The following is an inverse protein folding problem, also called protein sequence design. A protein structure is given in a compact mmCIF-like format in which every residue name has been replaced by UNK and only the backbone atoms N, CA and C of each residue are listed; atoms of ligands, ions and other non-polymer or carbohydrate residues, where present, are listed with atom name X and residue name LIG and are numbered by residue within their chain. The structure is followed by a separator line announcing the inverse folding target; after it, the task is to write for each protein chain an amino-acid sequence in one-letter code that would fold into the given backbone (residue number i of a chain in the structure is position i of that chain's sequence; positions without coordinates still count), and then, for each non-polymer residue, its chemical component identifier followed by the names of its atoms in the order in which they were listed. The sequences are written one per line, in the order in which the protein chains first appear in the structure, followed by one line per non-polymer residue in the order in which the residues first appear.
data_IF_994964439749
#
_entry.id   IF_994964439749
#
_cell.length_a   1.000
_cell.length_b   1.000
_cell.length_c   1.000
_cell.angle_alpha   90.00
_cell.angle_beta   90.00
_cell.angle_gamma   90.00
#
_symmetry.space_group_name_H-M   'P 1'
#
loop_
_entity.id
_entity.type
_entity.pdbx_description
1 polymer ?
#
# COMPACT_ATOMS: atom_id res chain seq x y z
N UNK A 1 2.31 8.31 4.34
CA UNK A 1 2.46 8.13 6.10
C UNK A 1 0.70 7.16 5.91
N UNK A 2 0.62 5.93 6.20
CA UNK A 2 -0.89 5.50 6.70
C UNK A 2 -0.94 4.98 8.32
N UNK A 3 -2.31 5.59 8.68
CA UNK A 3 -2.85 4.71 9.55
C UNK A 3 -3.10 3.67 10.13
N UNK A 4 -2.95 2.48 10.37
CA UNK A 4 -3.73 1.25 10.60
C UNK A 4 -3.65 0.60 12.00
N UNK A 5 -4.68 -0.06 12.61
CA UNK A 5 -4.67 -0.35 13.49
C UNK A 5 -3.70 -0.93 14.39
N UNK A 6 -2.98 -1.95 13.18
CA UNK A 6 -2.08 -3.12 13.81
C UNK A 6 -1.06 -3.21 13.29
N UNK A 7 0.55 -2.67 13.42
CA UNK A 7 1.62 -2.27 12.22
C UNK A 7 2.10 -4.02 11.86
N UNK A 8 1.73 -4.43 13.13
CA UNK A 8 2.44 -6.25 12.40
C UNK A 8 1.52 -6.64 11.43
N UNK A 9 0.03 -6.60 11.56
CA UNK A 9 -0.94 -7.35 11.10
C UNK A 9 -0.90 -6.72 9.80
N UNK A 10 -0.78 -5.10 9.61
CA UNK A 10 -0.56 -4.40 8.20
C UNK A 10 0.50 -4.64 7.42
N UNK A 11 1.42 -4.84 8.17
CA UNK A 11 3.01 -5.09 7.71
C UNK A 11 2.60 -6.48 6.75
N UNK A 12 2.42 -7.41 7.70
CA UNK A 12 1.81 -8.92 6.99
C UNK A 12 1.06 -8.37 5.71
N UNK A 13 0.08 -8.06 5.55
CA UNK A 13 -0.52 -7.82 4.15
C UNK A 13 -0.20 -7.03 3.20
N UNK A 14 0.65 -5.85 3.53
CA UNK A 14 1.43 -5.32 2.48
C UNK A 14 2.71 -5.90 2.00
N UNK A 15 3.23 -7.03 3.08
CA UNK A 15 4.31 -7.83 1.93
C UNK A 15 3.85 -9.02 1.47
N UNK A 16 3.01 -9.50 1.93
CA UNK A 16 2.23 -10.86 1.49
C UNK A 16 0.89 -10.79 0.67
N UNK A 17 0.29 -9.63 0.45
CA UNK A 17 -0.89 -9.02 -0.45
C UNK A 17 -0.21 -8.53 -1.80
N UNK A 18 0.62 -7.57 -1.51
CA UNK A 18 0.93 -6.30 -2.25
C UNK A 18 2.63 -6.72 -2.66
N UNK A 19 3.12 -7.83 -1.98
CA UNK A 19 4.85 -8.11 -2.48
C UNK A 19 5.43 -6.97 -1.93
N UNK A 20 5.35 -6.33 -1.43
CA UNK A 20 6.07 -5.20 -0.62
C UNK A 20 7.21 -5.83 0.62
N UNK A 21 8.45 -5.22 0.69
CA UNK A 21 9.48 -5.34 1.26
C UNK A 21 9.71 -4.43 2.41
N UNK A 22 9.52 -4.91 3.56
CA UNK A 22 10.15 -4.14 4.56
C UNK A 22 11.50 -3.58 4.54
N UNK A 23 11.06 -2.17 4.64
CA UNK A 23 12.87 -1.25 4.64
C UNK A 23 13.35 -0.47 5.65
N UNK A 24 12.39 -0.16 6.86
CA UNK A 24 13.10 0.05 8.03
C UNK A 24 12.16 -0.89 9.11
N UNK A 25 12.92 -0.78 10.33
CA UNK A 25 11.87 -1.18 11.43
C UNK A 25 13.18 -1.00 12.53
N UNK A 26 12.54 0.22 13.18
CA UNK A 26 13.10 1.08 14.21
C UNK A 26 12.40 1.14 15.92
N UNK A 27 12.94 1.05 16.60
CA UNK A 27 12.11 1.30 17.67
C UNK A 27 13.22 2.50 18.50
N UNK A 28 12.26 3.37 19.03
CA UNK A 28 12.89 4.48 19.33
C UNK A 28 11.84 4.98 20.59
N UNK A 29 12.83 5.84 21.19
CA UNK A 29 11.75 6.28 22.58
C UNK A 29 12.70 5.75 23.94
N UNK A 30 12.82 6.23 25.22
CA UNK A 30 13.22 5.76 26.00
C UNK A 30 13.50 4.35 26.70
N UNK A 31 12.09 3.35 26.43
CA UNK A 31 12.07 1.96 26.65
C UNK A 31 11.49 1.34 25.42
N UNK A 32 12.03 2.15 24.42
CA UNK A 32 11.60 1.25 23.00
C UNK A 32 9.85 1.63 22.60
N UNK A 33 9.38 2.32 23.22
CA UNK A 33 7.93 2.56 23.02
C UNK A 33 7.39 2.90 21.52
N UNK A 34 8.41 3.16 20.95
CA UNK A 34 7.46 3.92 19.66
C UNK A 34 8.19 3.24 18.35
N UNK A 35 7.50 2.45 17.83
CA UNK A 35 8.31 2.21 16.54
C UNK A 35 7.99 2.95 15.30
N UNK A 36 9.05 3.01 14.27
CA UNK A 36 8.94 3.37 12.95
C UNK A 36 9.18 2.01 12.30
N UNK A 37 8.15 2.02 11.18
CA UNK A 37 8.35 1.09 10.24
C UNK A 37 7.93 1.49 8.77
N UNK A 38 8.35 1.41 7.84
CA UNK A 38 8.63 1.62 6.43
C UNK A 38 8.88 0.19 5.52
N UNK A 39 7.60 0.13 4.49
CA UNK A 39 7.42 -0.82 3.53
C UNK A 39 7.69 -0.01 1.70
N UNK A 40 7.93 -0.74 1.47
CA UNK A 40 7.77 -0.16 -0.27
C UNK A 40 7.78 -1.63 -1.25
N UNK A 41 7.46 -1.18 -2.45
CA UNK A 41 7.75 -1.75 -3.48
C UNK A 41 9.21 -2.30 -3.82
N UNK A 42 9.68 -3.69 -4.29
CA UNK A 42 11.24 -4.26 -4.23
C UNK A 42 11.57 -3.08 -5.78
N UNK A 43 12.49 -2.43 -5.55
CA UNK A 43 13.50 -1.46 -6.16
C UNK A 43 12.78 0.08 -6.66
N UNK A 44 11.77 -0.03 -5.46
CA UNK A 44 11.17 1.38 -5.13
C UNK A 44 12.21 2.55 -4.32
N UNK A 45 12.60 3.62 -4.67
CA UNK A 45 13.06 4.61 -3.60
C UNK A 45 12.05 5.42 -3.29
N UNK A 46 10.45 5.17 -3.06
CA UNK A 46 9.56 5.78 -2.62
C UNK A 46 9.29 4.70 -1.40
N UNK A 47 8.73 5.17 0.34
CA UNK A 47 9.06 4.46 1.11
C UNK A 47 7.37 5.04 1.85
N UNK A 48 6.72 3.99 2.04
CA UNK A 48 5.38 3.79 3.03
C UNK A 48 5.96 3.58 4.53
N UNK A 49 5.25 4.58 4.97
CA UNK A 49 5.78 3.85 7.08
C UNK A 49 4.16 3.71 7.45
N UNK A 50 4.06 2.79 8.05
CA UNK A 50 3.14 2.36 8.57
C UNK A 50 2.91 2.54 9.83
N UNK A 51 1.99 3.35 10.45
CA UNK A 51 1.78 3.50 12.25
C UNK A 51 0.58 3.61 13.31
N UNK A 52 0.83 3.25 13.99
CA UNK A 52 -0.63 3.13 14.88
C UNK A 52 -1.20 4.63 14.77
N UNK A 53 -2.70 4.01 15.54
CA UNK A 53 -3.29 5.53 15.44
C UNK A 53 -2.89 6.42 16.80
N UNK A 54 -1.90 7.76 16.15
CA UNK A 54 -1.61 8.43 17.81
C UNK A 54 -2.62 9.48 16.97
N UNK A 55 -3.77 10.05 17.87
CA UNK A 55 -4.55 10.88 17.19
C UNK A 55 -5.08 11.27 16.27
N UNK A 56 -5.18 9.82 15.41
CA UNK A 56 -5.65 9.97 14.15
C UNK A 56 -6.30 8.33 14.02
N UNK A 57 -7.61 8.19 13.21
CA UNK A 57 -8.38 7.29 13.06
C UNK A 57 -7.28 6.27 11.70
N UNK A 58 -7.57 5.05 11.98
CA UNK A 58 -6.90 3.84 10.85
C UNK A 58 -8.14 4.74 9.29
N UNK A 59 -7.12 4.20 8.68
CA UNK A 59 -7.20 4.87 7.25
C UNK A 59 -7.38 6.02 6.77
N UNK A 60 -8.23 5.83 5.36
CA UNK A 60 -7.76 7.42 4.53
C UNK A 60 -6.91 8.31 3.89
N UNK A 61 -5.79 7.29 4.19
CA UNK A 61 -4.61 7.59 3.34
C UNK A 61 -4.81 7.38 1.90
N UNK A 62 -3.75 7.39 0.96
CA UNK A 62 -3.99 7.38 -0.36
C UNK A 62 -3.08 7.39 -1.10
N UNK A 63 -2.17 6.32 -1.78
CA UNK A 63 -0.78 6.23 -2.25
C UNK A 63 -0.95 5.74 -3.80
N UNK A 64 -0.02 5.77 -4.91
CA UNK A 64 0.14 5.41 -5.90
C UNK A 64 0.98 4.75 -6.33
N UNK A 65 1.16 3.74 -6.63
CA UNK A 65 2.21 2.52 -7.26
C UNK A 65 2.23 2.34 -8.44
N UNK A 66 3.03 2.07 -9.34
CA UNK A 66 3.22 1.76 -10.73
C UNK A 66 3.29 0.28 -10.42
N UNK A 67 2.49 -0.24 -11.92
CA UNK A 67 3.06 -1.70 -12.22
C UNK A 67 2.95 -1.59 -14.15
N UNK A 68 3.51 -2.72 -14.40
CA UNK A 68 3.80 -2.95 -15.75
C UNK A 68 2.78 -3.73 -16.29
N UNK A 69 1.86 -4.52 -15.09
CA UNK A 69 0.98 -5.47 -15.79
C UNK A 69 -0.56 -5.09 -14.45
N UNK A 70 -0.99 -3.74 -14.70
CA UNK A 70 -2.59 -3.34 -14.26
C UNK A 70 -3.14 -4.43 -14.41
N UNK A 71 -3.47 -5.33 -15.26
CA UNK A 71 -4.93 -6.31 -15.20
C UNK A 71 -4.90 -7.09 -14.87
N UNK A 72 -3.21 -7.81 -14.95
CA UNK A 72 -2.79 -9.19 -14.16
C UNK A 72 -2.80 -8.83 -12.39
N UNK A 73 -2.40 -8.08 -12.40
CA UNK A 73 -2.65 -7.21 -11.28
C UNK A 73 -3.80 -7.32 -10.17
N UNK A 74 -4.85 -6.39 -11.22
CA UNK A 74 -5.87 -6.54 -10.67
C UNK A 74 -6.60 -7.80 -10.90
N UNK A 75 -6.39 -8.48 -11.78
CA UNK A 75 -7.23 -10.34 -11.56
C UNK A 75 -6.40 -11.51 -10.47
N UNK A 76 -4.92 -10.78 -10.14
CA UNK A 76 -4.55 -11.54 -8.94
C UNK A 76 -5.23 -11.33 -7.59
N UNK A 77 -5.42 -9.69 -7.47
CA UNK A 77 -6.02 -9.26 -5.98
C UNK A 77 -7.46 -9.82 -5.46
N UNK A 78 -7.91 -9.68 -6.79
CA UNK A 78 -9.61 -9.82 -7.14
C UNK A 78 -9.29 -11.55 -6.67
N UNK A 79 -8.32 -12.43 -7.49
CA UNK A 79 -8.73 -13.74 -6.72
C UNK A 79 -8.35 -13.64 -5.28
N UNK A 80 -7.31 -13.04 -4.63
CA UNK A 80 -7.06 -12.70 -3.08
C UNK A 80 -8.68 -12.65 -2.37
N UNK A 81 -9.03 -12.20 -2.86
CA UNK A 81 -10.24 -11.44 -1.94
C UNK A 81 -10.01 -10.05 -1.60
N UNK A 82 -8.82 -9.54 -1.83
CA UNK A 82 -9.02 -7.89 -1.40
C UNK A 82 -9.97 -6.92 -1.77
N UNK A 83 -10.23 -6.00 -1.19
CA UNK A 83 -11.39 -5.04 -1.89
C UNK A 83 -10.95 -4.19 -3.01
N UNK A 84 -11.83 -3.95 -3.33
CA UNK A 84 -11.63 -3.45 -5.05
C UNK A 84 -12.36 -1.91 -4.92
N UNK A 85 -12.34 -0.86 -5.06
CA UNK A 85 -12.64 -0.18 -4.81
C UNK A 85 -13.21 0.85 -6.50
N UNK A 86 -12.13 0.46 -7.35
CA UNK A 86 -12.56 0.72 -8.73
C UNK A 86 -11.87 0.05 -9.35
N UNK A 87 -12.70 -0.54 -10.66
CA UNK A 87 -12.15 -1.40 -11.43
C UNK A 87 -11.23 -1.49 -12.42
N UNK A 88 -10.20 -1.56 -13.38
CA UNK A 88 -9.27 -1.00 -14.58
C UNK A 88 -10.19 -0.05 -15.20
N UNK A 89 -9.74 1.21 -15.08
CA UNK A 89 -10.36 2.26 -15.85
C UNK A 89 -8.98 3.10 -17.00
N UNK A 90 -9.67 3.09 -17.73
CA UNK A 90 -8.72 4.59 -18.95
C UNK A 90 -9.67 5.54 -19.33
N UNK A 91 -9.19 6.38 -19.19
CA UNK A 91 -9.51 7.67 -19.65
C UNK A 91 -8.69 8.12 -20.63
N UNK A 92 -9.33 9.14 -21.53
CA UNK A 92 -8.03 9.60 -23.00
C UNK A 92 -7.50 10.82 -22.27
N UNK A 93 -5.85 10.16 -22.45
CA UNK A 93 -4.72 10.69 -22.54
C UNK A 93 -4.28 10.46 -20.77
N UNK A 94 -4.73 9.51 -20.04
CA UNK A 94 -4.59 9.19 -18.91
C UNK A 94 -4.40 7.79 -18.94
N UNK A 95 -3.25 7.00 -17.78
CA UNK A 95 -2.91 5.87 -17.78
C UNK A 95 -4.03 4.37 -16.95
N UNK A 96 -4.01 3.74 -17.29
CA UNK A 96 -4.65 2.56 -17.25
C UNK A 96 -4.74 2.37 -15.30
N UNK A 97 -5.65 2.62 -14.79
CA UNK A 97 -5.60 2.56 -13.30
C UNK A 97 -6.33 1.80 -12.48
N UNK A 98 -6.30 0.90 -11.49
CA UNK A 98 -7.15 0.54 -10.48
C UNK A 98 -7.16 1.08 -9.49
N UNK A 99 -7.92 0.71 -8.21
CA UNK A 99 -7.91 1.58 -6.86
C UNK A 99 -8.11 -0.07 -6.14
N UNK A 100 -7.98 -0.43 -5.05
CA UNK A 100 -8.18 -1.18 -3.80
C UNK A 100 -7.79 -0.37 -2.25
N UNK A 101 -8.33 -1.01 -1.35
CA UNK A 101 -8.51 -0.56 -0.22
C UNK A 101 -7.68 -1.70 0.72
N UNK A 102 -6.74 -0.96 1.96
CA UNK A 102 -6.05 -2.13 2.53
C UNK A 102 -7.03 -2.96 3.72
N UNK A 103 -6.84 -3.46 4.45
CA UNK A 103 -7.90 -3.94 5.50
C UNK A 103 -7.89 -2.29 6.29
N UNK A 104 -7.29 -1.35 6.76
CA UNK A 104 -7.69 -0.31 7.52
C UNK A 104 -8.64 0.47 6.92
N UNK A 105 -8.58 0.59 5.75
CA UNK A 105 -9.40 2.03 4.87
C UNK A 105 -8.12 2.82 3.92
N UNK A 106 -7.06 2.31 4.05
CA UNK A 106 -6.14 3.29 3.56
C UNK A 106 -6.51 2.57 1.66
N UNK A 107 -6.23 3.64 1.06
CA UNK A 107 -6.23 3.40 -0.61
C UNK A 107 -4.95 3.40 -0.98
N UNK A 108 -4.83 2.25 -2.02
CA UNK A 108 -3.65 2.50 -3.19
C UNK A 108 -4.31 1.96 -4.84
N UNK A 109 -3.76 3.19 -5.64
CA UNK A 109 -4.28 2.98 -6.89
C UNK A 109 -2.88 2.66 -7.49
N UNK A 110 -3.00 1.75 -8.45
CA UNK A 110 -1.96 0.26 -9.04
C UNK A 110 -2.06 1.24 -10.45
N UNK A 111 -1.67 2.11 -11.25
CA UNK A 111 -1.14 2.66 -12.21
C UNK A 111 -0.40 2.10 -13.43
N UNK A 112 -0.63 1.96 -14.22
CA UNK A 112 0.21 1.19 -15.42
C UNK A 112 1.39 2.46 -15.67
N UNK A 113 2.59 1.37 -15.58
CA UNK A 113 4.03 1.92 -15.90
C UNK A 113 3.72 2.59 -17.89
N UNK A 114 4.21 3.84 -18.14
CA UNK A 114 4.44 3.78 -19.54
C UNK A 114 5.24 3.10 -20.01
N UNK A 115 5.16 2.99 -21.33
CA UNK A 115 6.44 2.11 -22.00
C UNK A 115 7.24 2.71 -22.34
N UNK A 116 8.93 2.38 -22.28
CA UNK A 116 9.70 3.28 -22.58
C UNK A 116 10.42 2.53 -23.63
#
# INVERSE_FOLDING_TARGET
MFTVADVDAATAWYCETLGFEVCADVHFGENGENRWLEVAPPGSTGRLSLNPPIGNQPGGGTIGIDSSNVIGEFNRLQTLGVAIDMPPMQTPGAPLVFMLSDPDGNHIAVVETPPT
#
